data_IF_603924771004
#
_entry.id   IF_603924771004
#
_cell.length_a   1.000
_cell.length_b   1.000
_cell.length_c   1.000
_cell.angle_alpha   90.00
_cell.angle_beta   90.00
_cell.angle_gamma   90.00
#
_symmetry.space_group_name_H-M   'P 1'
#
loop_
_entity.id
_entity.type
_entity.pdbx_description
1 polymer ?
#
# COMPACT_ATOMS: atom_id res chain seq x y z
N UNK A 1 -2.93 -6.84 14.30
CA UNK A 1 -4.06 -5.90 14.13
C UNK A 1 -3.97 -4.67 14.95
N UNK A 2 -4.66 -3.57 14.10
CA UNK A 2 -4.64 -2.47 14.55
C UNK A 2 -5.23 -2.27 15.98
N UNK A 3 -4.97 -2.28 17.48
CA UNK A 3 -6.11 -2.23 18.20
C UNK A 3 -5.98 -0.71 19.18
N UNK A 4 -5.19 0.24 18.64
CA UNK A 4 -5.69 1.24 19.37
C UNK A 4 -6.98 2.00 19.76
N UNK A 5 -7.04 3.14 20.39
CA UNK A 5 -8.45 4.18 20.66
C UNK A 5 -8.90 4.84 19.71
N UNK A 6 -8.22 5.48 18.56
CA UNK A 6 -7.61 6.48 17.96
C UNK A 6 -8.31 5.95 16.58
N UNK A 7 -8.70 6.29 15.49
CA UNK A 7 -8.47 6.39 13.99
C UNK A 7 -7.03 5.88 13.67
N UNK A 8 -6.73 5.20 12.48
CA UNK A 8 -5.57 4.79 12.50
C UNK A 8 -4.91 6.22 11.45
N UNK A 9 -3.59 7.04 11.89
CA UNK A 9 -3.39 8.27 10.55
C UNK A 9 -3.07 7.43 9.34
N UNK A 10 -2.74 8.24 7.97
CA UNK A 10 -2.55 8.05 7.30
C UNK A 10 -0.28 7.14 7.22
N UNK A 11 -0.29 8.00 7.64
CA UNK A 11 1.25 7.65 7.82
C UNK A 11 1.69 6.44 8.85
N UNK A 12 1.10 6.25 9.99
CA UNK A 12 0.62 5.05 10.27
C UNK A 12 0.51 3.76 9.18
N UNK A 13 -0.72 4.05 8.46
CA UNK A 13 -1.34 2.79 7.40
C UNK A 13 0.47 2.70 6.52
N UNK A 14 0.83 3.93 5.85
CA UNK A 14 2.01 3.82 5.22
C UNK A 14 3.11 3.12 5.50
N UNK A 15 3.56 3.83 7.01
CA UNK A 15 4.27 2.41 7.60
C UNK A 15 4.23 1.15 7.79
N UNK A 16 2.91 0.78 7.80
CA UNK A 16 2.96 -0.37 8.16
C UNK A 16 2.84 -1.39 6.74
N UNK A 17 2.95 -0.82 5.56
CA UNK A 17 2.48 -1.30 4.05
C UNK A 17 4.21 -1.00 3.99
N UNK A 18 4.72 -0.26 4.04
CA UNK A 18 6.32 -0.08 4.02
C UNK A 18 6.50 -1.23 4.62
N UNK A 19 7.10 -1.51 6.08
CA UNK A 19 6.80 -2.42 6.00
C UNK A 19 6.67 -4.18 6.06
N UNK A 20 5.42 -4.39 5.33
CA UNK A 20 4.92 -5.56 4.55
C UNK A 20 6.08 -5.44 3.47
N UNK A 21 5.95 -4.52 2.52
CA UNK A 21 6.99 -4.39 1.57
C UNK A 21 8.57 -5.24 1.57
N UNK A 22 9.51 -4.64 2.93
CA UNK A 22 10.37 -4.68 3.31
C UNK A 22 10.22 -6.64 4.02
N UNK A 23 9.61 -6.91 4.39
CA UNK A 23 9.43 -8.30 4.93
C UNK A 23 8.74 -9.67 4.07
N UNK A 24 8.26 -9.06 2.87
CA UNK A 24 8.27 -9.70 1.08
C UNK A 24 9.77 -9.56 0.45
N UNK A 25 10.74 -8.52 0.83
CA UNK A 25 12.13 -8.45 0.13
C UNK A 25 12.19 -7.44 -0.77
N UNK A 26 11.59 -6.65 -0.20
CA UNK A 26 12.12 -5.36 -0.81
C UNK A 26 13.47 -4.70 -0.29
N UNK A 27 13.93 -3.83 -0.96
CA UNK A 27 15.33 -3.48 -0.43
C UNK A 27 15.34 -2.17 -0.29
N UNK A 28 15.07 -1.33 -0.96
CA UNK A 28 14.84 -0.05 -1.16
C UNK A 28 13.36 0.22 -1.16
N UNK A 29 12.92 0.76 -0.15
CA UNK A 29 11.14 1.19 0.24
C UNK A 29 10.95 2.34 0.86
N UNK A 30 10.43 3.37 0.26
CA UNK A 30 10.01 4.89 0.72
C UNK A 30 8.87 5.15 1.28
N UNK A 31 8.13 5.48 2.36
CA UNK A 31 7.18 6.15 2.55
C UNK A 31 7.55 7.31 2.61
N UNK A 32 6.84 8.54 1.97
CA UNK A 32 6.89 10.30 2.11
C UNK A 32 5.42 10.09 1.25
N UNK A 33 5.28 11.93 1.81
CA UNK A 33 4.04 13.12 1.37
C UNK A 33 4.24 13.39 0.48
N UNK A 34 3.23 13.64 -0.43
CA UNK A 34 2.91 14.46 -1.53
C UNK A 34 1.86 14.98 -1.85
N UNK A 35 1.73 16.44 -1.10
CA UNK A 35 0.47 16.91 -1.17
C UNK A 35 -0.45 16.16 0.09
N UNK A 36 -2.18 16.13 -0.25
CA UNK A 36 -2.21 14.98 0.96
C UNK A 36 -2.48 13.36 0.82
N UNK A 37 -1.23 12.98 -0.11
CA UNK A 37 -1.05 11.50 -0.42
C UNK A 37 0.15 10.79 0.32
N UNK A 38 0.14 10.16 0.93
CA UNK A 38 0.83 9.00 1.52
C UNK A 38 1.58 8.13 0.49
N UNK A 39 2.17 8.21 -0.09
CA UNK A 39 2.98 7.44 -1.40
C UNK A 39 4.07 6.11 -0.43
N UNK A 40 4.03 5.09 -0.88
CA UNK A 40 4.71 3.51 -0.50
C UNK A 40 5.15 3.48 -1.67
N UNK A 41 6.70 3.42 -1.79
CA UNK A 41 7.43 2.50 -3.42
C UNK A 41 8.19 1.22 -2.76
N UNK A 42 8.65 0.68 -3.58
CA UNK A 42 9.47 -0.05 -3.47
C UNK A 42 9.98 -0.52 -4.62
N UNK A 43 11.13 -1.23 -4.68
CA UNK A 43 12.08 -1.95 -5.62
C UNK A 43 11.90 -2.97 -6.23
N UNK A 44 10.75 -3.90 -5.07
CA UNK A 44 10.21 -5.29 -5.71
C UNK A 44 8.79 -4.98 -6.00
N UNK A 45 8.17 -5.92 -6.59
CA UNK A 45 6.68 -6.00 -6.52
C UNK A 45 5.81 -6.70 -5.45
N UNK A 46 5.97 -6.25 -4.05
CA UNK A 46 5.14 -7.09 -2.96
C UNK A 46 3.76 -7.58 -2.50
N UNK A 47 3.46 -7.01 -3.73
CA UNK A 47 1.79 -7.02 -3.98
C UNK A 47 1.79 -8.84 -4.46
N UNK A 48 2.74 -9.25 -5.45
CA UNK A 48 2.80 -10.32 -6.24
C UNK A 48 3.74 -11.27 -5.63
N UNK A 49 4.62 -10.56 -4.67
CA UNK A 49 5.82 -11.38 -4.29
C UNK A 49 5.16 -12.51 -3.55
N UNK A 50 5.97 -14.03 -3.19
CA UNK A 50 5.87 -14.82 -3.15
C UNK A 50 5.50 -14.88 -1.60
N UNK A 51 4.87 -15.33 -0.53
CA UNK A 51 4.49 -15.60 0.17
C UNK A 51 3.09 -16.82 0.81
N UNK A 52 3.23 -16.84 2.30
CA UNK A 52 2.60 -18.15 2.84
C UNK A 52 1.01 -18.18 2.43
N UNK A 53 0.11 -16.61 2.68
CA UNK A 53 -1.17 -16.77 2.06
C UNK A 53 -1.32 -15.79 1.13
N UNK A 54 -0.44 -16.36 -0.26
CA UNK A 54 -1.01 -15.23 -1.26
C UNK A 54 -2.10 -15.32 -1.72
N UNK A 55 -2.26 -13.83 -2.25
CA UNK A 55 -3.74 -13.49 -2.91
C UNK A 55 -3.11 -12.38 -4.21
N UNK A 56 -3.98 -12.54 -5.42
CA UNK A 56 -4.02 -11.45 -6.30
C UNK A 56 -3.78 -9.44 -5.44
N UNK A 57 -2.70 -8.92 -6.16
CA UNK A 57 -2.87 -7.23 -5.59
C UNK A 57 -4.25 -7.19 -4.99
N UNK A 58 -5.44 -7.18 -6.24
CA UNK A 58 -6.66 -6.29 -6.04
C UNK A 58 -7.27 -7.38 -4.80
N UNK A 59 -6.88 -8.72 -4.04
CA UNK A 59 -7.70 -8.80 -2.91
C UNK A 59 -6.66 -8.31 -1.81
N UNK A 60 -5.74 -8.14 -1.70
CA UNK A 60 -4.92 -7.46 -0.76
C UNK A 60 -5.91 -5.98 -0.19
N UNK A 61 -6.37 -5.47 -0.88
CA UNK A 61 -7.33 -4.66 -1.03
C UNK A 61 -8.58 -4.39 -0.63
N UNK A 62 -9.04 -5.65 -0.72
CA UNK A 62 -10.78 -5.91 -0.92
C UNK A 62 -11.11 -6.96 0.61
N UNK A 63 -9.90 -8.11 1.23
CA UNK A 63 -10.09 -8.37 2.76
C UNK A 63 -8.88 -8.80 3.27
N UNK A 64 -9.14 -8.87 4.74
CA UNK A 64 -8.43 -9.35 5.45
C UNK A 64 -7.69 -10.82 4.83
N UNK A 65 -6.47 -10.19 4.89
CA UNK A 65 -5.39 -12.12 4.22
C UNK A 65 -4.57 -12.05 5.38
N UNK A 66 -4.43 -13.20 5.72
CA UNK A 66 -3.44 -13.13 6.68
C UNK A 66 -1.76 -13.22 6.34
N UNK A 67 -1.09 -13.40 7.33
CA UNK A 67 0.30 -12.08 6.70
C UNK A 67 1.25 -12.78 8.23
N UNK A 68 1.03 -14.58 8.14
CA UNK A 68 2.03 -15.30 9.10
C UNK A 68 3.26 -15.17 9.30
N UNK A 69 4.44 -14.01 7.95
CA UNK A 69 5.57 -13.68 7.99
C UNK A 69 5.95 -12.55 9.03
N UNK A 70 4.92 -11.62 9.63
CA UNK A 70 5.10 -10.83 10.50
C UNK A 70 4.34 -11.03 11.88
N UNK A 71 4.35 -12.49 11.94
CA UNK A 71 3.52 -13.27 13.51
C UNK A 71 1.76 -13.58 13.15
N UNK A 72 1.82 -14.44 14.07
CA UNK A 72 0.75 -15.60 13.78
C UNK A 72 -0.72 -15.28 14.31
N UNK A 73 -1.13 -13.82 14.61
CA UNK A 73 -2.51 -13.12 14.07
C UNK A 73 -2.12 -11.60 13.48
N UNK A 74 -1.42 -12.06 12.80
CA UNK A 74 -1.02 -10.96 11.14
C UNK A 74 -1.72 -10.81 10.62
N UNK A 75 -1.81 -9.72 9.35
CA UNK A 75 -2.55 -9.76 8.33
C UNK A 75 -1.71 -8.66 7.64
N UNK A 76 -2.03 -8.94 6.40
CA UNK A 76 -1.81 -7.50 5.38
C UNK A 76 -2.44 -6.31 5.45
N UNK A 77 -1.57 -5.05 5.33
CA UNK A 77 -2.26 -4.02 5.94
C UNK A 77 -2.97 -3.02 4.77
N UNK A 78 -2.68 -3.62 3.24
CA UNK A 78 -3.51 -3.03 2.36
C UNK A 78 -4.98 -2.66 2.43
N UNK A 79 -5.26 -3.99 3.46
CA UNK A 79 -6.70 -3.15 3.38
C UNK A 79 -7.15 -2.39 4.54
N UNK A 80 -6.34 -1.98 4.93
CA UNK A 80 -6.47 -0.49 6.16
C UNK A 80 -6.52 0.22 5.25
N UNK A 81 -5.51 0.42 4.57
CA UNK A 81 -5.97 1.79 3.28
C UNK A 81 -7.22 1.69 2.67
N UNK A 82 -7.74 0.80 2.22
CA UNK A 82 -9.10 0.84 1.82
C UNK A 82 -10.07 0.71 2.76
N UNK A 83 -10.46 0.50 3.93
CA UNK A 83 -11.39 0.92 4.91
C UNK A 83 -10.91 2.40 5.89
N UNK A 84 -9.84 2.93 5.32
CA UNK A 84 -9.69 4.18 6.49
C UNK A 84 -9.28 5.43 5.12
N UNK A 85 -8.65 5.11 3.95
CA UNK A 85 -8.48 6.45 3.18
C UNK A 85 -9.95 6.88 2.15
N UNK A 86 -9.81 7.97 2.19
CA UNK A 86 -10.65 8.11 0.68
C UNK A 86 -10.68 8.10 -0.87
N UNK A 87 -9.36 7.78 -0.92
CA UNK A 87 -8.66 7.34 -2.02
C UNK A 87 -7.44 6.36 -1.85
N UNK A 88 -7.41 5.34 -2.73
CA UNK A 88 -6.45 4.44 -2.95
C UNK A 88 -5.79 3.97 -4.33
N UNK A 89 -4.90 4.40 -4.32
CA UNK A 89 -3.94 3.97 -5.95
C UNK A 89 -2.87 2.81 -5.89
N UNK A 90 -2.67 2.13 -7.06
CA UNK A 90 -1.54 1.40 -7.02
C UNK A 90 -0.95 1.54 -8.43
N UNK A 91 0.56 1.40 -8.05
CA UNK A 91 1.33 1.39 -9.77
C UNK A 91 1.84 0.33 -9.65
N UNK A 92 2.10 -0.02 -10.80
CA UNK A 92 3.43 -0.98 -11.14
C UNK A 92 3.93 -0.53 -12.62
N UNK A 93 5.22 -1.26 -13.43
CA UNK A 93 5.65 -1.29 -14.66
C UNK A 93 4.50 -1.29 -15.56
N UNK A 94 3.45 -2.63 -15.36
CA UNK A 94 2.71 -2.91 -16.38
C UNK A 94 0.92 -2.57 -15.94
N UNK A 95 0.72 -1.98 -14.69
CA UNK A 95 -0.57 -1.46 -14.66
C UNK A 95 -0.74 -0.59 -13.17
N UNK A 96 -2.11 0.15 -13.26
CA UNK A 96 -2.34 1.21 -12.83
C UNK A 96 -3.45 1.05 -12.58
N UNK A 97 -3.74 0.91 -11.28
CA UNK A 97 -5.19 0.63 -10.82
C UNK A 97 -6.00 1.93 -9.40
N UNK A 98 -7.36 2.38 -9.91
CA UNK A 98 -7.81 3.27 -8.39
C UNK A 98 -8.17 1.99 -7.72
N UNK A 99 -7.98 2.08 -6.66
CA UNK A 99 -8.65 0.71 -6.05
C UNK A 99 -9.74 1.31 -5.10
N UNK A 100 -9.95 2.89 -4.60
CA UNK A 100 -11.18 3.32 -3.96
C UNK A 100 -10.62 4.60 -4.50
N UNK A 101 -12.23 5.22 -4.39
CA UNK A 101 -11.91 6.61 -4.36
C UNK A 101 -12.25 7.04 -5.96
N UNK A 102 -12.48 8.12 -6.30
CA UNK A 102 -12.18 8.83 -7.50
C UNK A 102 -10.93 9.68 -7.84
N UNK A 103 -10.13 9.20 -8.48
CA UNK A 103 -8.49 9.86 -8.94
C UNK A 103 -8.39 9.76 -10.22
N UNK A 104 -8.50 11.27 -10.83
CA UNK A 104 -8.25 11.29 -12.61
C UNK A 104 -7.24 10.62 -12.90
N UNK A 105 -7.05 10.46 -14.05
CA UNK A 105 -5.67 9.74 -15.22
C UNK A 105 -4.61 10.64 -15.26
N UNK A 106 -4.98 12.21 -14.94
CA UNK A 106 -4.36 13.68 -14.99
C UNK A 106 -3.59 14.05 -13.52
N UNK A 107 -4.02 13.31 -12.75
CA UNK A 107 -3.95 13.48 -11.43
C UNK A 107 -2.45 13.56 -11.48
N UNK A 108 -1.46 14.61 -10.21
CA UNK A 108 0.15 14.12 -10.46
C UNK A 108 0.76 13.41 -9.14
N UNK A 109 -0.24 12.32 -8.66
CA UNK A 109 0.37 11.79 -7.57
C UNK A 109 0.81 10.32 -8.68
N UNK A 110 0.35 9.66 -9.99
CA UNK A 110 0.97 9.09 -10.93
C UNK A 110 2.43 9.24 -10.77
N UNK A 111 2.92 10.73 -11.09
CA UNK A 111 4.08 11.08 -11.59
C UNK A 111 4.95 10.67 -10.40
N UNK A 112 4.42 11.08 -9.48
CA UNK A 112 5.38 10.90 -8.01
C UNK A 112 5.95 9.45 -8.02
N UNK A 113 4.57 8.57 -8.23
CA UNK A 113 4.77 6.96 -8.19
C UNK A 113 5.60 6.34 -9.09
N UNK A 114 6.44 7.25 -10.52
CA UNK A 114 7.31 6.81 -11.42
C UNK A 114 8.48 6.96 -11.29
N UNK A 115 9.12 6.19 -10.79
CA UNK A 115 10.58 5.99 -10.85
C UNK A 115 11.29 5.01 -11.33
N UNK A 116 12.55 4.74 -11.51
CA UNK A 116 13.03 3.84 -12.93
C UNK A 116 13.31 2.60 -11.99
N UNK A 117 13.22 2.93 -10.95
CA UNK A 117 13.66 1.86 -9.68
C UNK A 117 12.19 0.84 -9.46
N UNK A 118 10.93 1.93 -9.37
CA UNK A 118 9.81 1.13 -8.48
C UNK A 118 9.37 -0.26 -8.94
N UNK A 119 9.16 -0.90 -8.80
CA UNK A 119 8.69 -2.18 -9.08
C UNK A 119 7.02 -2.16 -9.04
N UNK A 120 6.57 -1.71 -7.43
CA UNK A 120 5.25 -1.18 -7.32
C UNK A 120 4.95 0.03 -6.49
N UNK A 121 4.00 0.50 -6.30
CA UNK A 121 3.41 1.78 -5.44
C UNK A 121 2.36 1.69 -5.28
N UNK A 122 1.81 2.26 -3.89
CA UNK A 122 0.89 2.47 -3.69
C UNK A 122 0.67 3.76 -2.79
N UNK A 123 -0.32 4.65 -3.33
CA UNK A 123 -0.72 5.89 -2.62
C UNK A 123 -1.98 5.69 -1.99
N UNK A 124 -1.81 6.34 -0.74
CA UNK A 124 -3.66 6.63 0.09
C UNK A 124 -3.72 8.19 0.44
N UNK A 125 -4.63 8.46 0.32
CA UNK A 125 -5.66 10.14 0.87
C UNK A 125 -6.58 9.13 2.09
N UNK A 126 -6.21 10.14 2.67
CA UNK A 126 -7.40 10.20 4.45
C UNK A 126 -8.40 11.50 4.02
N UNK A 127 -9.57 11.10 4.74
CA UNK A 127 -10.05 13.05 5.25
C UNK A 127 -9.44 13.55 5.92
N UNK A 128 -8.87 15.01 6.41
CA UNK A 128 -8.60 15.73 7.02
C UNK A 128 -9.29 15.86 8.39
#
# INVERSE_FOLDING_TARGET
MYTGLATPTAAVIAGAIANDAIVLGASDTRAFRFDDWWIISADSDWLNAPCKCFAPPTEAFRRVLAFPEIGVNSMRHEILATAFATSVVSLSPTDRIVVSGDVPDDDPVWGQMTASNVMRAVALRMVA
#
